data_IF_561902381744
#
_entry.id   IF_561902381744
#
_cell.length_a   1.000
_cell.length_b   1.000
_cell.length_c   1.000
_cell.angle_alpha   90.00
_cell.angle_beta   90.00
_cell.angle_gamma   90.00
#
_symmetry.space_group_name_H-M   'P 1'
#
loop_
_entity.id
_entity.type
_entity.pdbx_description
1 polymer ?
#
# COMPACT_ATOMS: atom_id res chain seq x y z
N UNK A 1 -4.45 0.13 8.01
CA UNK A 1 -3.24 -0.64 8.83
C UNK A 1 -2.79 -1.69 7.70
N UNK A 2 -3.46 -2.09 6.98
CA UNK A 2 -2.91 -3.83 5.96
C UNK A 2 -2.08 -2.71 5.43
N UNK A 3 -2.52 -1.74 4.19
CA UNK A 3 -1.45 -1.08 3.14
C UNK A 3 -1.05 -0.45 3.56
N UNK A 4 -0.68 0.15 4.62
CA UNK A 4 1.03 0.55 5.59
C UNK A 4 1.83 -0.76 5.90
N UNK A 5 1.63 -1.97 6.50
CA UNK A 5 2.16 -3.40 6.03
C UNK A 5 2.74 -4.28 5.06
N UNK A 6 1.62 -3.78 3.68
CA UNK A 6 2.41 -4.28 2.53
C UNK A 6 2.86 -3.47 2.05
N UNK A 7 3.38 -2.04 2.42
CA UNK A 7 4.49 -1.34 1.15
C UNK A 7 5.58 -1.08 2.26
N UNK A 8 6.70 -0.41 1.42
CA UNK A 8 8.07 -0.21 2.30
C UNK A 8 7.97 1.24 2.23
N UNK A 9 8.64 1.98 2.93
CA UNK A 9 8.77 3.41 3.39
C UNK A 9 9.72 3.97 2.28
N UNK A 10 9.54 5.22 1.30
CA UNK A 10 10.51 5.65 0.28
C UNK A 10 12.01 6.05 1.05
N UNK A 11 11.96 5.96 2.24
CA UNK A 11 13.36 6.33 3.15
C UNK A 11 13.85 4.98 3.20
N UNK A 12 13.20 4.09 3.07
CA UNK A 12 14.23 2.00 3.51
C UNK A 12 14.34 1.96 1.92
N UNK A 13 13.61 2.38 1.19
CA UNK A 13 13.78 2.07 -0.34
C UNK A 13 15.10 2.14 -0.83
N UNK A 14 15.75 3.48 -0.97
CA UNK A 14 17.03 3.54 -0.99
C UNK A 14 18.16 2.94 -0.73
N UNK A 15 17.91 2.62 1.05
CA UNK A 15 19.01 1.86 1.93
C UNK A 15 18.40 0.22 0.76
N UNK A 16 17.72 -0.52 0.41
CA UNK A 16 17.75 -2.12 -0.15
C UNK A 16 18.36 -1.83 -1.75
N UNK A 17 18.28 -0.69 -2.20
CA UNK A 17 19.02 -0.49 -3.66
C UNK A 17 20.30 -0.25 -3.30
N UNK A 18 20.94 0.39 -2.01
CA UNK A 18 21.98 0.41 -1.75
C UNK A 18 22.79 -1.39 -1.54
N UNK A 19 21.91 -2.29 -0.89
CA UNK A 19 22.46 -3.51 -0.65
C UNK A 19 21.99 -3.81 -2.13
N UNK A 20 22.34 -3.50 -3.42
CA UNK A 20 22.36 -4.15 -3.98
C UNK A 20 20.92 -4.88 -5.21
N UNK A 21 19.92 -4.14 -4.92
CA UNK A 21 18.87 -5.12 -4.68
C UNK A 21 17.92 -4.27 -6.21
N UNK A 22 17.65 -4.92 -7.06
CA UNK A 22 17.09 -3.90 -8.65
C UNK A 22 16.01 -2.62 -8.13
N UNK A 23 16.20 -1.70 -8.25
CA UNK A 23 15.23 -0.62 -7.99
C UNK A 23 14.06 -0.64 -9.04
N UNK A 24 14.11 -0.89 -10.21
CA UNK A 24 12.96 -1.45 -10.85
C UNK A 24 11.91 -1.98 -10.20
N UNK A 25 12.01 -3.73 -9.69
CA UNK A 25 12.12 -4.23 -9.25
C UNK A 25 11.25 -3.78 -7.58
N UNK A 26 11.78 -3.42 -6.81
CA UNK A 26 11.22 -2.50 -5.74
C UNK A 26 10.30 -1.37 -5.92
N UNK A 27 10.11 -0.02 -6.82
CA UNK A 27 9.48 0.29 -7.44
C UNK A 27 8.45 0.19 -7.99
N UNK A 28 8.24 -1.02 -8.81
CA UNK A 28 7.13 -2.13 -9.15
C UNK A 28 5.98 -2.53 -8.05
N UNK A 29 7.04 -3.39 -7.38
CA UNK A 29 6.49 -4.30 -6.11
C UNK A 29 5.56 -2.86 -5.29
N UNK A 30 6.14 -1.66 -4.61
CA UNK A 30 5.89 -0.62 -4.45
C UNK A 30 4.31 -0.10 -4.66
N UNK A 31 4.56 -0.11 -5.74
CA UNK A 31 3.35 0.55 -6.43
C UNK A 31 2.13 -0.63 -6.69
N UNK A 32 2.30 -1.56 -6.72
CA UNK A 32 1.56 -2.93 -7.19
C UNK A 32 1.02 -3.04 -5.89
N UNK A 33 1.53 -2.37 -4.50
CA UNK A 33 1.04 -2.98 -3.38
C UNK A 33 -0.04 -2.36 -2.73
N UNK A 34 -0.41 -1.07 -3.47
CA UNK A 34 -1.23 -0.17 -3.01
C UNK A 34 -2.77 -0.96 -3.41
N UNK A 35 -3.17 -1.38 -5.09
CA UNK A 35 -4.21 -2.51 -5.38
C UNK A 35 -4.20 -3.34 -4.15
N UNK A 36 -3.22 -4.10 -4.58
CA UNK A 36 -2.83 -5.39 -3.85
C UNK A 36 -3.28 -5.70 -2.46
N UNK A 37 -2.83 -4.77 -1.17
CA UNK A 37 -3.40 -4.08 -0.27
C UNK A 37 -5.04 -4.03 0.32
N UNK A 38 -5.50 -3.38 -0.86
CA UNK A 38 -6.99 -3.12 -0.86
C UNK A 38 -7.54 -4.24 -1.34
N UNK A 39 -7.15 -5.28 -2.23
CA UNK A 39 -7.82 -6.52 -2.50
C UNK A 39 -7.78 -7.50 -1.28
N UNK A 40 -6.79 -7.70 -0.77
CA UNK A 40 -6.12 -8.12 0.65
C UNK A 40 -7.01 -8.34 1.94
N UNK A 41 -7.32 -6.45 1.98
CA UNK A 41 -8.01 -6.26 3.27
C UNK A 41 -9.41 -6.20 3.18
N UNK A 42 -9.84 -5.96 1.83
CA UNK A 42 -11.53 -6.15 1.76
C UNK A 42 -11.78 -7.29 1.27
N UNK A 43 -10.92 -8.70 1.17
CA UNK A 43 -11.49 -9.78 0.91
C UNK A 43 -11.27 -10.40 2.62
N UNK A 44 -10.30 -10.19 3.46
CA UNK A 44 -9.96 -10.80 4.72
C UNK A 44 -11.01 -9.93 5.46
N UNK A 45 -11.27 -8.70 5.35
CA UNK A 45 -11.89 -8.45 6.59
C UNK A 45 -13.01 -7.13 5.97
N UNK A 46 -14.09 -7.81 4.83
CA UNK A 46 -14.78 -6.82 4.24
C UNK A 46 -15.96 -5.42 5.18
N UNK A 47 -15.56 -4.91 4.37
CA UNK A 47 -16.59 -3.49 4.94
C UNK A 47 -17.99 -4.23 5.17
N UNK A 48 -18.91 -4.12 6.12
CA UNK A 48 -20.21 -4.21 6.54
C UNK A 48 -21.14 -2.75 6.52
N UNK A 49 -20.69 -1.76 7.34
CA UNK A 49 -21.20 -0.80 7.39
C UNK A 49 -20.82 0.43 6.46
N UNK A 50 -22.06 1.74 6.40
CA UNK A 50 -21.59 2.67 5.10
C UNK A 50 -20.64 3.04 5.49
N UNK A 51 -19.58 3.59 4.81
CA UNK A 51 -18.71 4.74 5.09
C UNK A 51 -19.01 5.74 5.16
N UNK A 52 -18.80 6.58 6.78
CA UNK A 52 -18.77 7.62 7.05
C UNK A 52 -18.37 8.61 6.41
N UNK A 53 -17.52 8.84 5.99
CA UNK A 53 -16.65 9.74 5.09
C UNK A 53 -16.64 9.58 3.99
N UNK A 54 -16.75 10.36 2.91
CA UNK A 54 -17.01 10.46 1.40
C UNK A 54 -16.07 11.81 1.04
N UNK A 55 -15.29 11.93 -0.54
CA UNK A 55 -15.05 12.78 -1.15
C UNK A 55 -16.24 14.28 -0.99
N UNK A 56 -17.42 14.34 -0.79
CA UNK A 56 -17.90 15.20 -1.04
C UNK A 56 -18.44 15.73 0.49
N UNK A 57 -18.28 15.04 1.70
CA UNK A 57 -18.08 15.63 2.85
C UNK A 57 -16.66 15.71 3.31
N UNK A 58 -15.96 15.72 2.90
CA UNK A 58 -14.46 16.18 3.38
C UNK A 58 -13.79 16.93 2.76
N UNK A 59 -14.45 17.90 2.00
CA UNK A 59 -13.95 19.18 1.29
C UNK A 59 -15.15 20.44 1.71
#
# INVERSE_FOLDING_TARGET
MTAGFSTIAGSVLGAYISFGVSPSHLLTASVMSAPASLAVAKLFWPETETPKITLKNAM
#
